data_IF_604669029676
#
_entry.id   IF_604669029676
#
_cell.length_a   1.000
_cell.length_b   1.000
_cell.length_c   1.000
_cell.angle_alpha   90.00
_cell.angle_beta   90.00
_cell.angle_gamma   90.00
#
_symmetry.space_group_name_H-M   'P 1'
#
loop_
_entity.id
_entity.type
_entity.pdbx_description
1 polymer ?
#
# COMPACT_ATOMS: atom_id res chain seq x y z
N UNK A 1 -4.65 11.65 -5.13
CA UNK A 1 -4.50 12.25 -6.48
C UNK A 1 -5.33 12.81 -7.03
N UNK A 2 -6.08 13.15 -7.03
CA UNK A 2 -7.30 14.10 -7.66
C UNK A 2 -6.90 15.46 -7.06
N UNK A 3 -6.66 15.43 -5.63
CA UNK A 3 -6.41 16.84 -4.78
C UNK A 3 -5.19 17.17 -5.06
N UNK A 4 -4.10 16.56 -5.35
CA UNK A 4 -3.01 17.35 -5.46
C UNK A 4 -2.47 17.37 -6.70
N UNK A 5 -2.94 16.03 -7.75
CA UNK A 5 -2.22 16.38 -9.06
C UNK A 5 -3.40 17.46 -10.17
N UNK A 6 -4.39 16.78 -10.21
CA UNK A 6 -5.68 17.96 -10.86
C UNK A 6 -6.18 16.39 -11.75
N UNK A 7 -5.51 15.72 -11.98
CA UNK A 7 -5.57 14.33 -12.58
C UNK A 7 -7.03 13.16 -12.59
N UNK A 8 -6.89 12.85 -13.37
CA UNK A 8 -7.81 11.08 -13.35
C UNK A 8 -6.58 10.39 -12.77
N UNK A 9 -6.93 9.46 -11.95
CA UNK A 9 -5.98 8.47 -10.98
C UNK A 9 -6.41 7.08 -11.75
N UNK A 10 -7.37 6.79 -12.35
CA UNK A 10 -7.88 5.76 -13.02
C UNK A 10 -6.51 5.21 -13.78
N UNK A 11 -6.46 5.87 -15.05
CA UNK A 11 -5.15 5.08 -16.05
C UNK A 11 -3.71 4.80 -15.03
N UNK A 12 -3.13 5.52 -13.99
CA UNK A 12 -2.57 4.41 -13.46
C UNK A 12 -2.72 3.10 -12.59
N UNK A 13 -4.14 3.05 -12.00
CA UNK A 13 -4.50 2.12 -11.45
C UNK A 13 -4.60 0.94 -12.30
N UNK A 14 -4.97 1.46 -14.00
CA UNK A 14 -4.80 0.38 -14.91
C UNK A 14 -3.69 -0.05 -15.13
N UNK A 15 -2.61 1.20 -15.36
CA UNK A 15 -0.83 0.50 -15.31
C UNK A 15 -0.85 -0.37 -14.24
N UNK A 16 -0.77 -0.14 -12.62
CA UNK A 16 -0.84 -1.14 -11.64
C UNK A 16 -1.32 -2.17 -11.39
N UNK A 17 -2.38 -2.62 -12.13
CA UNK A 17 -3.30 -4.18 -12.21
C UNK A 17 -2.01 -5.20 -12.16
N UNK A 18 -1.27 -5.01 -13.40
CA UNK A 18 -0.10 -6.49 -13.14
C UNK A 18 0.61 -6.48 -12.09
N UNK A 19 1.37 -5.70 -11.55
CA UNK A 19 2.12 -5.91 -10.15
C UNK A 19 1.05 -5.96 -9.17
N UNK A 20 -0.05 -5.64 -9.05
CA UNK A 20 -1.13 -5.85 -8.13
C UNK A 20 -1.78 -7.32 -8.16
N UNK A 21 -1.65 -7.93 -8.96
CA UNK A 21 -1.96 -9.51 -8.98
C UNK A 21 -0.63 -10.29 -8.94
N UNK A 22 0.31 -9.84 -8.97
CA UNK A 22 1.61 -10.60 -8.44
C UNK A 22 1.63 -10.53 -6.87
N UNK A 23 1.90 -9.34 -6.52
CA UNK A 23 1.92 -8.80 -5.25
C UNK A 23 0.74 -10.27 -4.52
N UNK A 24 -0.54 -10.03 -4.83
CA UNK A 24 -1.62 -10.91 -4.33
C UNK A 24 -1.32 -12.08 -4.23
N UNK A 25 -0.73 -12.78 -5.25
CA UNK A 25 -0.84 -13.97 -6.10
C UNK A 25 0.56 -14.28 -5.24
N UNK A 26 1.24 -13.71 -5.36
CA UNK A 26 2.76 -13.97 -4.07
C UNK A 26 2.81 -13.97 -2.62
N UNK A 27 1.64 -12.73 -2.45
CA UNK A 27 1.71 -12.54 -1.07
C UNK A 27 3.15 -11.66 -0.40
N UNK A 28 3.59 -11.58 -1.78
CA UNK A 28 5.17 -10.46 -1.71
C UNK A 28 4.90 -9.16 -2.36
N UNK A 29 5.23 -8.19 -1.81
CA UNK A 29 5.43 -6.65 -2.35
C UNK A 29 6.76 -6.70 -2.94
N UNK A 30 8.07 -7.48 -2.39
CA UNK A 30 9.22 -7.01 -2.82
C UNK A 30 9.37 -7.86 -4.44
N UNK A 31 8.11 -9.11 -4.64
CA UNK A 31 7.99 -9.96 -5.68
C UNK A 31 7.72 -9.50 -7.15
N UNK A 32 6.83 -8.82 -6.52
CA UNK A 32 5.80 -7.38 -7.46
C UNK A 32 6.63 -5.95 -7.76
N UNK A 33 7.77 -5.89 -7.01
CA UNK A 33 8.96 -4.39 -7.92
C UNK A 33 9.28 -4.33 -8.69
N UNK A 34 10.04 -5.30 -9.69
CA UNK A 34 10.41 -5.23 -10.92
C UNK A 34 9.13 -5.08 -11.38
N UNK A 35 8.12 -5.55 -11.57
CA UNK A 35 6.76 -5.32 -12.35
C UNK A 35 6.19 -4.00 -12.32
N UNK A 36 6.16 -3.53 -11.02
CA UNK A 36 5.98 -2.24 -10.92
C UNK A 36 6.11 -1.15 -11.39
N UNK A 37 7.84 -1.11 -11.01
CA UNK A 37 9.20 -0.51 -11.77
C UNK A 37 8.81 -0.13 -13.55
N UNK A 38 8.93 -1.46 -14.30
CA UNK A 38 8.51 -1.54 -15.60
C UNK A 38 7.27 -0.45 -15.82
N UNK A 39 6.31 -1.20 -15.41
CA UNK A 39 4.87 -0.45 -15.37
C UNK A 39 4.88 1.03 -15.36
N UNK A 40 5.64 1.16 -14.58
CA UNK A 40 5.65 2.74 -14.33
C UNK A 40 6.82 3.73 -15.14
N UNK A 41 7.44 3.16 -15.64
CA UNK A 41 8.97 3.31 -16.96
C UNK A 41 7.71 3.47 -17.85
N UNK A 42 7.13 2.34 -18.26
CA UNK A 42 6.60 2.74 -19.47
C UNK A 42 5.24 3.68 -19.50
N UNK A 43 4.76 4.30 -17.87
CA UNK A 43 3.82 5.29 -18.38
C UNK A 43 4.32 6.48 -18.18
N UNK A 44 3.49 7.67 -17.82
CA UNK A 44 3.89 9.21 -18.48
C UNK A 44 4.68 9.99 -16.99
N UNK A 45 5.35 8.56 -16.31
CA UNK A 45 6.19 9.36 -14.71
C UNK A 45 7.16 9.51 -15.75
N UNK A 46 8.22 10.46 -14.70
CA UNK A 46 9.89 10.07 -14.65
C UNK A 46 10.27 8.96 -14.49
N UNK A 47 11.24 8.48 -15.35
CA UNK A 47 12.01 6.97 -15.15
C UNK A 47 12.58 6.92 -13.90
N UNK A 48 13.05 8.35 -13.51
CA UNK A 48 14.09 8.75 -12.53
C UNK A 48 13.78 8.63 -10.95
N UNK A 49 12.09 8.66 -11.05
CA UNK A 49 11.29 8.92 -10.09
C UNK A 49 10.52 7.33 -9.60
N UNK A 50 10.68 6.76 -10.83
CA UNK A 50 9.85 4.80 -11.28
C UNK A 50 11.05 4.07 -10.29
N UNK A 51 12.24 4.59 -10.92
CA UNK A 51 13.27 4.03 -10.14
C UNK A 51 13.57 4.15 -8.58
N UNK A 52 13.32 5.13 -7.49
CA UNK A 52 13.39 5.52 -6.36
C UNK A 52 12.52 5.38 -5.98
N UNK A 53 11.08 6.29 -6.34
CA UNK A 53 10.35 5.79 -4.79
C UNK A 53 9.98 4.22 -4.72
N UNK A 54 9.12 3.46 -5.84
CA UNK A 54 8.71 2.21 -5.17
C UNK A 54 9.71 1.35 -4.04
N UNK A 55 11.09 1.41 -5.00
CA UNK A 55 11.84 0.66 -3.91
C UNK A 55 11.94 0.80 -2.23
N UNK A 56 12.27 2.20 -2.16
CA UNK A 56 12.20 3.10 -0.59
C UNK A 56 10.53 2.52 -0.55
N UNK A 57 9.71 2.86 -0.95
CA UNK A 57 8.19 2.70 -0.01
C UNK A 57 8.03 1.12 0.16
N UNK A 58 8.49 -0.25 -0.82
CA UNK A 58 7.82 -1.52 -0.63
C UNK A 58 9.17 -1.83 0.95
N UNK A 59 9.74 -0.96 1.42
CA UNK A 59 10.12 -1.14 3.16
C UNK A 59 9.27 -0.34 4.14
N UNK A 60 9.40 0.84 3.27
CA UNK A 60 9.08 1.78 4.81
C UNK A 60 7.52 1.69 4.74
N UNK A 61 6.33 1.97 3.63
CA UNK A 61 5.27 2.11 3.50
C UNK A 61 4.62 0.75 3.22
N UNK A 62 4.10 0.32 4.70
CA UNK A 62 3.37 -1.10 4.87
C UNK A 62 2.04 -1.14 5.62
N UNK A 63 1.16 0.13 4.77
CA UNK A 63 -0.33 0.47 5.06
C UNK A 63 -0.73 -0.86 5.29
N UNK A 64 -0.97 -1.75 4.42
CA UNK A 64 -1.52 -3.10 4.53
C UNK A 64 -1.19 -3.73 6.19
N UNK A 65 0.00 -3.93 6.33
CA UNK A 65 0.15 -4.18 7.77
C UNK A 65 0.26 -3.35 9.24
N UNK A 66 -0.12 -2.49 8.86
CA UNK A 66 -0.99 -1.46 10.04
C UNK A 66 -1.86 -1.63 9.97
N UNK A 67 -2.60 -1.72 8.65
CA UNK A 67 -4.14 -1.84 8.91
C UNK A 67 -4.86 -3.31 9.67
N UNK A 68 -3.95 -4.34 9.40
CA UNK A 68 -4.07 -5.76 9.24
C UNK A 68 -3.83 -5.49 11.21
N UNK A 69 -3.21 -5.19 11.81
CA UNK A 69 -2.48 -5.02 13.31
C UNK A 69 -3.55 -4.34 14.21
N UNK A 70 -3.72 -2.67 13.28
CA UNK A 70 -4.99 -2.12 13.99
C UNK A 70 -6.33 -3.03 14.20
N UNK A 71 -6.69 -3.84 13.08
CA UNK A 71 -7.70 -3.99 13.15
C UNK A 71 -7.94 -5.41 14.40
N UNK A 72 -7.14 -6.14 14.15
CA UNK A 72 -6.02 -7.50 14.90
C UNK A 72 -6.33 -7.24 16.10
N UNK A 73 -5.78 -6.00 16.87
CA UNK A 73 -5.97 -5.55 18.30
C UNK A 73 -7.54 -5.40 18.41
N UNK A 74 -8.08 -4.89 17.93
CA UNK A 74 -9.07 -4.22 17.92
C UNK A 74 -10.27 -5.55 18.40
N UNK A 75 -10.20 -6.40 17.28
CA UNK A 75 -10.92 -7.93 17.11
C UNK A 75 -10.42 -8.59 18.62
N UNK A 76 -9.59 -8.95 18.77
CA UNK A 76 -8.62 -9.12 19.93
C UNK A 76 -9.83 -8.85 21.11
N UNK A 77 -9.69 -7.37 21.44
CA UNK A 77 -10.37 -6.82 22.41
C UNK A 77 -11.65 -6.97 22.42
N UNK A 78 -12.25 -7.26 21.53
CA UNK A 78 -13.83 -7.72 21.67
C UNK A 78 -13.96 -8.87 21.78
N UNK A 79 -13.04 -9.73 21.41
CA UNK A 79 -13.12 -11.42 21.84
C UNK A 79 -13.28 -11.53 23.30
N UNK A 80 -12.58 -10.40 24.16
CA UNK A 80 -12.21 -10.78 25.39
C UNK A 80 -12.97 -9.96 26.23
N UNK A 81 -13.78 -9.34 25.55
CA UNK A 81 -14.86 -8.60 26.37
C UNK A 81 -14.30 -6.97 27.24
N UNK A 82 -13.16 -6.68 26.60
CA UNK A 82 -12.17 -5.65 26.65
C UNK A 82 -12.75 -4.32 26.21
N UNK A 83 -13.06 -3.51 26.84
CA UNK A 83 -13.41 -1.78 26.54
C UNK A 83 -12.34 -1.41 26.00
N UNK A 84 -12.26 -0.78 25.18
CA UNK A 84 -11.00 0.41 24.46
C UNK A 84 -11.34 1.35 24.56
N UNK A 85 -10.80 2.69 25.13
CA UNK A 85 -10.93 3.72 25.44
C UNK A 85 -10.08 4.46 24.12
N UNK A 86 -10.98 5.56 23.84
CA UNK A 86 -10.02 6.36 23.05
C UNK A 86 -8.63 6.92 22.84
N UNK A 87 -8.29 6.88 23.75
CA UNK A 87 -6.97 6.87 24.41
C UNK A 87 -6.13 5.88 23.95
N UNK A 88 -6.36 4.28 23.99
CA UNK A 88 -5.84 3.12 23.38
C UNK A 88 -6.08 3.40 22.26
N UNK A 89 -7.22 3.58 21.63
CA UNK A 89 -7.17 3.38 19.96
C UNK A 89 -6.09 4.19 19.15
N UNK A 90 -5.93 5.48 19.84
CA UNK A 90 -5.16 6.55 19.35
C UNK A 90 -3.56 5.81 19.54
N UNK A 91 -3.09 4.81 20.71
CA UNK A 91 -2.03 4.40 21.59
C UNK A 91 -1.65 3.22 20.44
N UNK A 92 -2.79 1.99 19.95
CA UNK A 92 -2.53 1.31 18.75
C UNK A 92 -2.50 1.88 17.39
#
# INVERSE_FOLDING_TARGET
FVILTRKNPFPIYRTMMQPAVIAFGTASSGAALPTSIYCLEESEIDTRIANFVPPLGNTINVDGNALYEAVAVIFIAQLNNIHLSFAQIITI
#
